data_IF_669132191037
#
_entry.id   IF_669132191037
#
_cell.length_a   1.000
_cell.length_b   1.000
_cell.length_c   1.000
_cell.angle_alpha   90.00
_cell.angle_beta   90.00
_cell.angle_gamma   90.00
#
_symmetry.space_group_name_H-M   'P 1'
#
loop_
_entity.id
_entity.type
_entity.pdbx_description
1 polymer ?
#
# COMPACT_ATOMS: atom_id res chain seq x y z
N UNK A 1 7.29 83.65 -6.54
CA UNK A 1 7.08 82.50 -7.48
C UNK A 1 6.68 81.23 -6.74
N UNK A 2 5.13 81.01 -6.84
CA UNK A 2 4.92 79.70 -5.66
C UNK A 2 5.35 78.53 -6.38
N UNK A 3 6.11 77.50 -5.81
CA UNK A 3 5.99 76.12 -6.01
C UNK A 3 4.83 75.89 -6.12
N UNK A 4 3.94 74.95 -6.75
CA UNK A 4 3.00 74.22 -5.92
C UNK A 4 3.62 72.73 -6.29
N UNK A 5 4.28 72.48 -5.33
CA UNK A 5 4.59 71.10 -4.97
C UNK A 5 3.16 69.86 -4.97
N UNK A 6 2.89 69.41 -6.37
CA UNK A 6 2.11 68.60 -6.25
C UNK A 6 2.48 67.09 -5.49
N UNK A 7 1.85 67.04 -4.15
CA UNK A 7 1.64 65.64 -3.60
C UNK A 7 1.04 64.34 -4.63
N UNK A 8 2.06 63.97 -5.17
CA UNK A 8 1.03 62.02 -5.80
C UNK A 8 1.14 61.45 -4.19
N UNK A 9 0.39 60.97 -3.84
CA UNK A 9 -0.03 60.13 -2.76
C UNK A 9 1.04 59.07 -3.20
N UNK A 10 1.86 58.38 -2.50
CA UNK A 10 2.79 57.56 -2.81
C UNK A 10 1.90 56.34 -2.47
N UNK A 11 0.85 56.39 -1.24
CA UNK A 11 -0.01 55.02 -1.16
C UNK A 11 -1.49 55.35 -1.07
N UNK A 12 -2.18 54.55 -1.58
CA UNK A 12 -3.33 54.36 -1.94
C UNK A 12 -3.72 53.31 -0.54
N UNK A 13 -5.05 54.18 0.10
CA UNK A 13 -5.71 52.88 0.89
C UNK A 13 -6.20 51.76 0.22
N UNK A 14 -5.30 51.26 0.89
CA UNK A 14 -6.10 49.36 0.32
C UNK A 14 -7.76 49.14 1.21
N UNK A 15 -8.38 48.61 0.82
CA UNK A 15 -9.76 48.58 0.87
C UNK A 15 -10.03 46.91 1.56
N UNK A 16 -10.77 47.08 2.11
CA UNK A 16 -10.55 45.77 3.20
C UNK A 16 -11.38 44.34 2.11
N UNK A 17 -12.21 44.93 1.29
CA UNK A 17 -12.25 43.86 0.57
C UNK A 17 -11.55 43.18 -0.35
N UNK A 18 -10.53 43.59 -1.04
CA UNK A 18 -9.24 43.58 -1.80
C UNK A 18 -8.71 42.77 -1.23
N UNK A 19 -8.27 42.82 0.33
CA UNK A 19 -7.52 41.91 1.47
C UNK A 19 -8.30 40.48 1.25
N UNK A 20 -9.35 40.66 1.45
CA UNK A 20 -10.54 39.32 1.88
C UNK A 20 -10.36 38.80 0.35
N UNK A 21 -10.20 39.18 -0.97
CA UNK A 21 -10.21 38.38 -2.16
C UNK A 21 -8.87 37.87 -2.18
N UNK A 22 -7.75 38.50 -1.76
CA UNK A 22 -6.23 37.93 -1.83
C UNK A 22 -5.99 37.02 -0.87
N UNK A 23 -6.22 37.19 0.50
CA UNK A 23 -6.72 35.77 1.08
C UNK A 23 -7.21 34.69 1.07
N UNK A 24 -8.37 34.50 0.61
CA UNK A 24 -9.36 33.81 -0.09
C UNK A 24 -8.38 32.73 -1.53
N UNK A 25 -7.73 33.91 -2.66
CA UNK A 25 -6.98 33.06 -3.92
C UNK A 25 -5.52 32.50 -3.20
N UNK A 26 -5.00 33.25 -1.96
CA UNK A 26 -3.75 32.68 -1.84
C UNK A 26 -3.96 31.51 -0.37
N UNK A 27 -5.37 31.47 -0.25
CA UNK A 27 -5.89 29.61 0.71
C UNK A 27 -5.93 28.60 -0.63
N UNK A 28 -6.43 29.51 -1.30
CA UNK A 28 -6.73 27.98 -2.86
C UNK A 28 -5.03 27.75 -3.22
N UNK A 29 -4.23 28.72 -3.58
CA UNK A 29 -3.10 28.33 -4.06
C UNK A 29 -2.06 27.66 -2.73
N UNK A 30 -2.29 27.71 -1.68
CA UNK A 30 -1.70 27.11 -0.64
C UNK A 30 -2.20 25.98 -0.36
N UNK A 31 -3.57 25.61 -0.57
CA UNK A 31 -4.30 24.40 -0.67
C UNK A 31 -4.17 23.44 -2.08
N UNK A 32 -3.57 23.95 -3.13
CA UNK A 32 -2.92 23.28 -4.30
C UNK A 32 -1.31 23.40 -4.03
N UNK A 33 -0.86 24.09 -3.50
CA UNK A 33 0.52 23.46 -2.99
C UNK A 33 0.65 22.85 -1.90
N UNK A 34 -0.02 22.26 -1.16
CA UNK A 34 -0.24 21.69 0.35
C UNK A 34 -0.47 20.30 -0.78
N UNK A 35 -1.11 19.92 -1.81
CA UNK A 35 -1.20 18.68 -1.83
C UNK A 35 0.10 18.12 -2.58
N UNK A 36 0.51 16.63 -1.66
CA UNK A 36 1.30 16.05 -1.77
C UNK A 36 1.68 15.49 -2.82
N UNK A 37 2.50 15.84 -3.39
CA UNK A 37 3.06 15.51 -4.59
C UNK A 37 3.50 14.07 -4.43
N UNK A 38 2.61 13.10 -5.09
CA UNK A 38 3.21 11.66 -4.56
C UNK A 38 4.18 11.17 -5.49
N UNK A 39 5.43 11.00 -5.22
CA UNK A 39 6.78 10.62 -6.13
C UNK A 39 6.96 9.56 -5.40
N UNK A 40 7.45 8.83 -6.72
CA UNK A 40 7.74 6.85 -5.90
C UNK A 40 6.57 6.06 -6.49
N UNK A 41 7.17 5.13 -6.49
CA UNK A 41 5.84 3.91 -6.35
C UNK A 41 4.52 4.23 -6.49
N UNK A 42 3.81 4.96 -5.64
CA UNK A 42 2.50 5.40 -5.01
C UNK A 42 2.15 6.68 -5.98
N UNK A 43 3.08 6.75 -6.79
CA UNK A 43 2.60 7.17 -7.78
C UNK A 43 1.57 6.56 -9.02
N UNK A 44 2.04 4.99 -9.34
CA UNK A 44 1.54 4.16 -10.36
C UNK A 44 0.74 3.51 -9.92
N UNK A 45 0.84 3.02 -8.35
CA UNK A 45 0.03 2.23 -7.83
C UNK A 45 -0.71 3.24 -6.66
N UNK A 46 -1.60 3.99 -6.52
CA UNK A 46 -1.91 4.50 -5.04
C UNK A 46 -2.98 3.61 -4.47
N UNK A 47 -2.92 4.06 -3.14
CA UNK A 47 -3.39 3.49 -1.90
C UNK A 47 -4.77 3.53 -2.52
N UNK A 48 -5.52 2.05 -1.98
CA UNK A 48 -6.95 1.74 -2.50
C UNK A 48 -7.41 2.90 -1.23
N UNK A 49 -9.25 2.18 -1.39
CA UNK A 49 -9.83 3.00 -0.55
C UNK A 49 -9.69 2.76 1.04
N UNK A 50 -9.78 3.72 2.24
CA UNK A 50 -9.75 3.39 3.58
C UNK A 50 -10.79 2.00 3.81
N UNK A 51 -10.29 1.15 4.48
CA UNK A 51 -11.59 0.25 4.95
C UNK A 51 -12.21 0.65 6.68
N UNK A 52 -12.71 -0.66 7.41
CA UNK A 52 -13.09 -0.24 8.42
C UNK A 52 -12.52 -1.00 9.56
N UNK A 53 -12.22 -1.03 10.17
CA UNK A 53 -11.67 -1.59 11.39
C UNK A 53 -12.22 -2.94 11.39
N UNK A 54 -13.26 -3.10 11.23
CA UNK A 54 -14.71 -4.52 11.34
C UNK A 54 -14.32 -4.53 10.20
N UNK A 55 -13.64 -4.24 8.66
CA UNK A 55 -13.49 -5.07 7.43
C UNK A 55 -12.35 -5.71 7.62
N UNK A 56 -11.42 -4.93 8.38
CA UNK A 56 -10.03 -5.99 8.88
C UNK A 56 -10.38 -6.78 9.47
N UNK A 57 -11.27 -6.89 10.86
CA UNK A 57 -11.27 -7.53 12.03
C UNK A 57 -11.96 -9.17 10.91
N UNK A 58 -12.41 -9.14 9.97
CA UNK A 58 -12.70 -10.35 9.13
C UNK A 58 -11.60 -10.83 8.69
N UNK A 59 -10.81 -10.80 8.75
CA UNK A 59 -9.24 -11.85 8.58
C UNK A 59 -8.80 -12.34 9.35
N UNK A 60 -8.63 -13.74 9.14
CA UNK A 60 -7.93 -14.79 10.08
C UNK A 60 -6.59 -14.44 9.56
N UNK A 61 -6.09 -13.91 10.21
CA UNK A 61 -3.87 -14.19 9.80
C UNK A 61 -3.76 -15.31 10.88
N UNK A 62 -3.31 -16.50 10.21
CA UNK A 62 -2.32 -17.17 11.45
C UNK A 62 -1.01 -17.03 10.92
N UNK A 63 0.02 -17.75 11.63
CA UNK A 63 1.20 -18.13 11.93
C UNK A 63 1.25 -19.51 11.44
N UNK A 64 1.61 -20.34 10.07
CA UNK A 64 2.14 -20.98 10.04
C UNK A 64 3.36 -21.65 9.43
N UNK A 65 3.56 -22.84 9.55
CA UNK A 65 5.27 -23.69 9.55
C UNK A 65 4.90 -24.33 8.08
N UNK A 66 6.00 -23.55 7.14
CA UNK A 66 5.87 -24.02 5.77
C UNK A 66 6.98 -25.56 6.03
N UNK A 67 6.11 -26.72 5.68
CA UNK A 67 6.45 -28.12 5.68
C UNK A 67 7.27 -28.40 4.38
N UNK A 68 6.44 -27.83 3.41
CA UNK A 68 7.14 -28.60 2.14
C UNK A 68 7.26 -27.32 1.32
N UNK A 69 8.18 -27.15 0.80
CA UNK A 69 8.01 -26.01 -0.93
C UNK A 69 8.27 -26.88 -2.31
N UNK A 70 7.62 -27.18 -3.26
CA UNK A 70 7.86 -27.46 -4.48
C UNK A 70 7.64 -26.43 -5.68
N UNK A 71 8.54 -26.45 -6.13
CA UNK A 71 8.63 -25.97 -7.79
C UNK A 71 7.60 -26.13 -8.22
N UNK A 72 6.35 -25.83 -8.82
CA UNK A 72 5.64 -26.15 -9.99
C UNK A 72 6.31 -26.06 -11.43
N UNK A 73 6.56 -27.18 -12.23
CA UNK A 73 7.02 -27.37 -13.60
C UNK A 73 7.02 -26.82 -14.43
N UNK A 74 5.24 -26.32 -14.75
CA UNK A 74 4.65 -25.56 -15.71
C UNK A 74 4.09 -23.94 -15.29
N UNK A 75 5.31 -23.54 -14.00
CA UNK A 75 4.59 -22.25 -13.56
C UNK A 75 5.97 -21.66 -12.96
N UNK A 76 6.23 -20.43 -14.00
CA UNK A 76 7.80 -20.12 -13.87
C UNK A 76 7.87 -19.13 -12.45
N UNK A 77 6.31 -19.33 -12.16
CA UNK A 77 6.93 -17.71 -10.83
C UNK A 77 6.01 -18.20 -9.64
N UNK A 78 5.30 -20.02 -9.53
CA UNK A 78 4.43 -20.21 -8.64
C UNK A 78 5.40 -21.38 -8.04
N UNK A 79 5.51 -21.37 -6.57
CA UNK A 79 5.99 -22.34 -5.19
C UNK A 79 4.48 -23.14 -4.92
N UNK A 80 4.28 -24.60 -4.88
CA UNK A 80 3.46 -24.88 -4.05
C UNK A 80 4.04 -24.95 -2.42
N UNK A 81 3.44 -24.63 -1.80
CA UNK A 81 4.11 -24.36 -0.32
C UNK A 81 2.67 -25.47 0.64
N UNK A 82 3.17 -26.30 1.34
CA UNK A 82 2.53 -27.30 2.59
C UNK A 82 2.31 -26.58 3.58
N UNK A 83 1.49 -25.85 4.26
CA UNK A 83 1.64 -25.13 5.67
C UNK A 83 0.83 -25.87 6.55
N UNK A 84 1.57 -25.89 7.56
CA UNK A 84 1.04 -26.25 9.08
C UNK A 84 0.86 -25.54 9.73
N UNK A 85 -0.86 -25.29 9.99
CA UNK A 85 -1.33 -24.49 11.28
C UNK A 85 -1.38 -24.91 12.74
N UNK A 86 -0.77 -25.88 12.97
CA UNK A 86 -0.65 -26.86 14.12
C UNK A 86 -1.27 -27.61 14.18
N UNK A 87 -2.32 -28.33 13.66
CA UNK A 87 -3.43 -29.07 13.51
C UNK A 87 -3.98 -29.65 12.36
N UNK A 88 -3.76 -28.94 11.42
CA UNK A 88 -4.30 -28.81 9.76
C UNK A 88 -3.30 -28.58 8.85
N UNK A 89 -3.25 -29.35 7.94
CA UNK A 89 -2.36 -29.04 6.92
C UNK A 89 -2.61 -28.18 5.44
N UNK A 90 -2.35 -27.16 5.30
CA UNK A 90 -3.05 -26.58 3.59
C UNK A 90 -1.90 -26.70 2.81
N UNK A 91 -2.52 -26.70 1.28
CA UNK A 91 -2.04 -26.18 0.67
C UNK A 91 -2.13 -25.14 -0.09
N UNK A 92 -0.81 -24.22 -0.44
CA UNK A 92 -1.09 -22.80 -1.35
C UNK A 92 -0.40 -22.56 -2.41
N UNK A 93 -0.85 -21.98 -3.13
CA UNK A 93 0.05 -21.37 -4.34
C UNK A 93 0.52 -19.96 -4.02
N UNK A 94 1.77 -19.64 -4.17
CA UNK A 94 2.44 -18.60 -3.92
C UNK A 94 3.32 -18.01 -5.16
N UNK A 95 3.19 -16.95 -5.68
CA UNK A 95 4.34 -16.62 -6.66
C UNK A 95 5.87 -15.63 -6.56
N UNK A 96 6.14 -16.89 -5.81
CA UNK A 96 7.51 -16.14 -4.96
C UNK A 96 8.82 -17.11 -5.51
N UNK A 97 8.29 -17.69 -6.77
CA UNK A 97 9.50 -18.42 -6.61
C UNK A 97 10.79 -17.73 -7.34
N UNK A 98 10.30 -16.44 -7.90
CA UNK A 98 11.49 -15.40 -8.60
C UNK A 98 12.63 -14.82 -7.14
N UNK A 99 12.17 -14.55 -6.23
CA UNK A 99 12.54 -14.21 -4.76
C UNK A 99 12.86 -15.27 -3.94
N UNK A 100 12.33 -16.36 -3.46
CA UNK A 100 12.90 -17.18 -2.62
C UNK A 100 13.41 -18.92 -3.48
N UNK A 101 14.18 -19.77 -3.21
CA UNK A 101 14.19 -20.94 -3.37
C UNK A 101 13.56 -21.99 -2.73
N UNK A 102 12.64 -22.90 -2.84
CA UNK A 102 12.20 -24.00 -2.20
C UNK A 102 13.08 -24.37 -0.91
N UNK A 103 13.99 -24.83 -0.88
CA UNK A 103 15.16 -25.26 -0.12
C UNK A 103 14.74 -24.39 1.34
N UNK A 104 15.11 -23.23 0.91
CA UNK A 104 14.96 -21.93 2.08
C UNK A 104 14.19 -21.96 2.59
N UNK A 105 13.04 -22.31 2.43
CA UNK A 105 11.43 -21.97 2.54
C UNK A 105 11.26 -22.75 3.71
N UNK A 106 11.34 -24.52 3.73
CA UNK A 106 10.97 -25.71 4.22
C UNK A 106 11.99 -25.40 5.83
N UNK A 107 10.61 -25.34 6.98
CA UNK A 107 10.74 -24.85 8.05
C UNK A 107 10.94 -23.65 8.49
N UNK A 108 10.58 -22.59 7.57
CA UNK A 108 10.27 -21.18 8.39
C UNK A 108 8.86 -21.41 8.41
N UNK A 109 8.56 -20.29 9.43
CA UNK A 109 7.34 -19.69 9.57
C UNK A 109 6.80 -18.60 8.87
N UNK A 110 5.70 -18.68 8.38
CA UNK A 110 5.00 -17.59 7.64
C UNK A 110 3.96 -16.77 8.33
N UNK A 111 3.33 -16.13 7.29
CA UNK A 111 1.76 -15.39 7.47
C UNK A 111 1.15 -15.57 6.74
N UNK A 112 0.12 -16.41 6.84
CA UNK A 112 -1.05 -16.79 6.10
C UNK A 112 -2.48 -15.79 6.21
N UNK A 113 -3.49 -15.49 5.31
CA UNK A 113 -4.84 -15.35 5.64
C UNK A 113 -5.36 -16.97 5.28
N UNK A 114 -6.25 -17.67 6.40
CA UNK A 114 -6.77 -18.63 6.76
C UNK A 114 -8.44 -18.77 6.07
N UNK A 115 -8.97 -17.57 6.48
CA UNK A 115 -10.30 -17.61 6.03
C UNK A 115 -10.53 -17.14 4.49
N UNK A 116 -9.56 -17.48 3.67
CA UNK A 116 -10.12 -17.25 2.22
C UNK A 116 -10.68 -17.96 1.73
N UNK A 117 -11.81 -18.23 1.12
CA UNK A 117 -12.36 -19.35 0.15
C UNK A 117 -11.40 -19.86 -0.46
N UNK A 118 -11.40 -21.38 -1.02
CA UNK A 118 -10.28 -22.14 -1.75
C UNK A 118 -10.44 -21.27 -3.32
N UNK A 119 -9.49 -21.53 -3.75
CA UNK A 119 -9.39 -21.04 -5.26
C UNK A 119 -8.65 -21.94 -5.87
N UNK A 120 -9.69 -22.33 -7.22
CA UNK A 120 -8.99 -23.20 -7.92
C UNK A 120 -7.98 -22.70 -8.89
N UNK A 121 -6.77 -23.36 -9.13
CA UNK A 121 -5.74 -23.11 -9.91
C UNK A 121 -5.50 -23.67 -10.83
N UNK A 122 -5.20 -23.58 -11.86
CA UNK A 122 -4.36 -24.62 -13.20
C UNK A 122 -3.91 -25.87 -12.35
N UNK A 123 -3.01 -25.19 -11.40
CA UNK A 123 -2.33 -26.66 -10.54
C UNK A 123 -2.75 -27.60 -9.80
N UNK A 124 -3.90 -27.04 -9.05
CA UNK A 124 -4.67 -27.15 -8.17
C UNK A 124 -5.21 -26.12 -7.30
N UNK A 125 -5.56 -27.07 -5.85
CA UNK A 125 -6.38 -25.85 -5.05
C UNK A 125 -5.73 -24.88 -4.19
N UNK A 126 -5.93 -23.88 -4.18
CA UNK A 126 -5.26 -22.85 -2.81
C UNK A 126 -6.26 -22.70 -1.58
N UNK A 127 -5.64 -23.11 -0.69
CA UNK A 127 -6.59 -22.64 0.29
C UNK A 127 -6.06 -21.84 1.14
N UNK A 128 -5.90 -20.47 0.96
CA UNK A 128 -5.34 -19.50 1.36
C UNK A 128 -4.30 -18.11 0.73
N UNK A 129 -4.01 -17.92 1.51
CA UNK A 129 -2.74 -16.98 0.60
C UNK A 129 -1.61 -16.33 1.53
N UNK A 130 -0.51 -16.36 1.63
CA UNK A 130 0.24 -16.48 1.94
C UNK A 130 1.00 -14.86 1.90
N UNK A 131 1.21 -14.27 3.24
CA UNK A 131 1.61 -12.81 2.85
C UNK A 131 3.44 -13.35 2.93
N UNK A 132 3.85 -13.05 1.81
CA UNK A 132 5.69 -12.97 1.40
C UNK A 132 6.04 -12.15 2.01
N UNK A 133 5.97 -11.18 3.59
CA UNK A 133 6.60 -10.34 3.66
C UNK A 133 7.85 -10.76 3.91
N UNK A 134 9.10 -10.14 3.58
CA UNK A 134 10.36 -10.28 3.56
C UNK A 134 10.69 -11.73 4.66
N UNK A 135 11.33 -12.72 4.19
CA UNK A 135 11.22 -13.63 5.52
C UNK A 135 12.43 -13.16 6.09
N UNK A 136 12.78 -12.08 6.88
CA UNK A 136 14.06 -11.59 7.67
C UNK A 136 13.86 -12.45 8.41
N UNK A 137 14.89 -12.86 9.10
CA UNK A 137 15.71 -13.69 10.19
C UNK A 137 14.89 -13.21 11.52
N UNK A 138 13.80 -14.29 11.65
CA UNK A 138 13.69 -14.19 13.44
C UNK A 138 14.67 -15.57 13.78
#
# INVERSE_FOLDING_TARGET
MCIRDSFKALFSRIEPAKIEAMIEASKEDLAKEQAPKITGPLADDPISETISYEDFAKLDLRVALIKKAEAVPEADKLLKLQLDLGGETRQIFAGIKSAYNPEDLEGKLTVMVANLAPRKMRFGMSEGMVLALSLIHI
#
